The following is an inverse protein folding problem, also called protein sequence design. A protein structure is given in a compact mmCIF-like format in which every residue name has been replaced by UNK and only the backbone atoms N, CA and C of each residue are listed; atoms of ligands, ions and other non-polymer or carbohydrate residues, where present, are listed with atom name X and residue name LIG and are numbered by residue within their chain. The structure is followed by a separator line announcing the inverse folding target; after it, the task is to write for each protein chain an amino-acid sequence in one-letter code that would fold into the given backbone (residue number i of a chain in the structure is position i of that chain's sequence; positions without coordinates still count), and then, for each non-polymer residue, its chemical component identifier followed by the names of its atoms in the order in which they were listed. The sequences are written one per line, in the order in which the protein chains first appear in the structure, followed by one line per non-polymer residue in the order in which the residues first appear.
data_IF_260753705031
#
_entry.id   IF_260753705031
#
_cell.length_a   1.000
_cell.length_b   1.000
_cell.length_c   1.000
_cell.angle_alpha   90.00
_cell.angle_beta   90.00
_cell.angle_gamma   90.00
#
_symmetry.space_group_name_H-M   'P 1'
#
loop_
_entity.id
_entity.type
_entity.pdbx_description
1 polymer ?
#
# COMPACT_ATOMS: atom_id res chain seq x y z
N UNK A 1 -23.00 51.21 -46.29
CA UNK A 1 -23.71 50.34 -47.21
C UNK A 1 -23.07 48.75 -47.81
N UNK A 2 -23.29 48.27 -47.02
CA UNK A 2 -24.49 47.24 -46.78
C UNK A 2 -23.63 45.40 -47.22
N UNK A 3 -22.74 45.04 -45.58
CA UNK A 3 -23.34 43.69 -45.40
C UNK A 3 -23.76 43.43 -43.49
N UNK A 4 -25.19 43.66 -43.97
CA UNK A 4 -25.53 43.31 -42.39
C UNK A 4 -26.67 41.74 -42.83
N UNK A 5 -26.22 40.91 -41.72
CA UNK A 5 -26.93 39.60 -42.02
C UNK A 5 -25.75 38.31 -42.42
N UNK A 6 -25.01 38.03 -41.19
CA UNK A 6 -24.58 36.41 -40.87
C UNK A 6 -23.47 36.42 -39.93
N UNK A 7 -24.27 37.00 -39.12
CA UNK A 7 -23.78 36.63 -37.66
C UNK A 7 -24.91 36.91 -36.48
N UNK A 8 -25.84 35.85 -36.38
CA UNK A 8 -26.51 35.73 -35.34
C UNK A 8 -27.35 34.39 -35.18
N UNK A 9 -26.50 33.27 -34.75
CA UNK A 9 -26.41 31.76 -34.89
C UNK A 9 -25.85 30.95 -33.98
N UNK A 10 -24.49 31.62 -33.54
CA UNK A 10 -23.51 31.08 -32.55
C UNK A 10 -23.04 31.31 -31.03
N UNK A 11 -23.94 31.81 -30.28
CA UNK A 11 -23.93 32.33 -29.55
C UNK A 11 -24.75 31.81 -28.39
N UNK A 12 -25.61 30.44 -28.25
CA UNK A 12 -26.23 30.13 -27.27
C UNK A 12 -25.88 28.86 -26.95
N UNK A 13 -25.28 28.25 -27.27
CA UNK A 13 -24.58 26.73 -26.44
C UNK A 13 -23.42 26.55 -25.93
N UNK A 14 -22.94 27.89 -25.73
CA UNK A 14 -21.70 27.90 -24.53
C UNK A 14 -21.53 27.92 -22.98
N UNK A 15 -22.92 28.27 -22.50
CA UNK A 15 -23.10 28.23 -21.22
C UNK A 15 -24.00 27.47 -20.34
N UNK A 16 -24.11 26.66 -21.15
CA UNK A 16 -24.68 25.07 -19.70
C UNK A 16 -23.76 24.32 -19.57
N UNK A 17 -22.55 24.28 -19.71
CA UNK A 17 -21.35 23.34 -19.51
C UNK A 17 -20.42 23.46 -18.55
N UNK A 18 -20.78 24.96 -18.02
CA UNK A 18 -20.04 25.57 -16.69
C UNK A 18 -20.62 25.04 -15.73
N UNK A 19 -22.06 24.69 -16.06
CA UNK A 19 -22.70 24.32 -14.37
C UNK A 19 -22.57 23.31 -13.72
N UNK A 20 -22.35 22.13 -14.52
CA UNK A 20 -22.16 21.12 -13.51
C UNK A 20 -21.10 20.79 -13.01
N UNK A 21 -20.10 21.03 -13.62
CA UNK A 21 -18.51 20.97 -12.34
C UNK A 21 -18.69 21.93 -11.73
N UNK A 22 -18.96 23.51 -11.56
CA UNK A 22 -19.23 24.07 -10.52
C UNK A 22 -20.27 23.77 -9.18
N UNK A 23 -21.57 22.96 -10.40
CA UNK A 23 -22.12 22.74 -9.36
C UNK A 23 -21.93 21.41 -8.45
N UNK A 24 -21.27 20.54 -9.11
CA UNK A 24 -20.35 19.36 -8.08
C UNK A 24 -19.59 20.12 -6.89
N UNK A 25 -18.38 20.90 -7.57
CA UNK A 25 -17.91 21.98 -6.78
C UNK A 25 -18.01 22.19 -5.74
N UNK A 26 -19.58 22.40 -5.73
CA UNK A 26 -20.38 23.71 -4.72
C UNK A 26 -20.88 22.68 -3.82
N UNK A 27 -21.76 21.68 -4.59
CA UNK A 27 -22.49 20.83 -3.80
C UNK A 27 -21.34 19.68 -2.78
N UNK A 28 -20.25 19.40 -3.10
CA UNK A 28 -19.36 18.32 -2.49
C UNK A 28 -18.58 19.36 -1.80
N UNK A 29 -18.55 20.90 -1.53
CA UNK A 29 -17.99 21.92 -0.82
C UNK A 29 -18.91 22.19 0.55
N UNK A 30 -20.33 22.00 -0.09
CA UNK A 30 -21.18 22.35 0.96
C UNK A 30 -21.30 20.83 1.66
N UNK A 31 -21.29 20.10 1.34
CA UNK A 31 -21.63 18.81 2.17
C UNK A 31 -20.27 18.51 2.93
N UNK A 32 -19.00 18.93 2.97
CA UNK A 32 -17.35 18.58 3.46
C UNK A 32 -18.14 19.83 4.75
N UNK A 33 -18.83 21.09 4.09
CA UNK A 33 -19.03 22.16 5.30
C UNK A 33 -20.15 21.32 6.20
N UNK A 34 -21.09 20.37 6.08
CA UNK A 34 -22.42 19.86 6.73
C UNK A 34 -21.69 18.88 7.49
N UNK A 35 -20.82 18.02 7.33
CA UNK A 35 -20.27 17.21 8.16
C UNK A 35 -19.30 17.81 8.68
N UNK A 36 -18.72 19.04 9.01
CA UNK A 36 -18.19 19.76 9.68
C UNK A 36 -18.58 20.42 10.56
N UNK A 37 -19.85 20.49 10.81
CA UNK A 37 -20.70 21.35 11.35
C UNK A 37 -20.81 19.99 12.51
N UNK A 38 -21.12 18.76 12.50
CA UNK A 38 -21.26 17.75 13.16
C UNK A 38 -20.22 16.70 13.99
N UNK A 39 -19.22 17.08 13.75
CA UNK A 39 -17.67 16.62 14.08
C UNK A 39 -17.79 17.89 15.63
N UNK A 40 -17.08 17.12 16.64
CA UNK A 40 -16.84 17.90 17.73
C UNK A 40 -15.85 18.49 17.59
N UNK A 41 -15.51 19.46 18.01
CA UNK A 41 -14.33 20.48 18.13
C UNK A 41 -12.93 20.00 18.36
N UNK A 42 -13.57 19.57 19.24
CA UNK A 42 -11.98 18.67 19.81
C UNK A 42 -11.49 17.43 18.85
N UNK A 43 -12.15 16.72 17.91
CA UNK A 43 -11.88 15.92 17.01
C UNK A 43 -10.98 16.18 16.30
N UNK A 44 -11.09 17.70 15.84
CA UNK A 44 -10.45 18.04 14.69
C UNK A 44 -8.89 18.86 15.18
N UNK A 45 -9.02 19.25 16.88
CA UNK A 45 -8.00 19.53 17.35
C UNK A 45 -6.94 18.39 17.24
N UNK A 46 -7.46 17.13 17.97
CA UNK A 46 -6.81 16.11 18.12
C UNK A 46 -6.11 15.85 16.91
N UNK A 47 -6.57 15.55 15.43
CA UNK A 47 -6.36 15.24 14.18
C UNK A 47 -5.33 16.14 14.34
N UNK A 48 -5.67 17.41 14.31
CA UNK A 48 -4.45 18.44 14.04
C UNK A 48 -3.29 18.62 14.63
N UNK A 49 -3.36 18.13 16.02
CA UNK A 49 -1.91 17.47 16.69
C UNK A 49 -1.46 16.25 16.40
N UNK A 50 -2.26 15.49 15.90
CA UNK A 50 -1.56 14.10 15.40
C UNK A 50 -0.60 14.19 14.34
N UNK A 51 -1.91 15.12 13.35
CA UNK A 51 -0.80 15.51 11.88
C UNK A 51 0.62 16.18 12.51
N UNK A 52 0.54 17.32 13.33
CA UNK A 52 1.81 18.05 13.76
C UNK A 52 2.55 17.12 14.27
N UNK A 53 2.23 16.35 14.92
CA UNK A 53 3.20 15.18 15.96
C UNK A 53 4.01 14.51 14.86
N UNK A 54 3.24 13.87 13.84
CA UNK A 54 3.91 13.12 13.27
C UNK A 54 4.68 13.89 11.74
N UNK A 55 5.08 15.02 11.69
CA UNK A 55 5.38 15.60 10.81
C UNK A 55 6.95 15.05 11.11
N UNK A 56 7.82 14.77 11.92
CA UNK A 56 9.04 13.93 12.22
C UNK A 56 8.26 12.96 12.87
N UNK A 57 8.68 11.80 12.55
CA UNK A 57 8.70 10.66 12.78
C UNK A 57 9.53 9.47 12.61
N UNK A 58 10.14 8.76 13.31
CA UNK A 58 10.24 7.06 13.07
C UNK A 58 9.82 6.40 13.70
N UNK A 59 9.34 5.11 12.78
CA UNK A 59 8.90 3.93 13.76
C UNK A 59 9.35 2.67 12.81
N UNK A 60 9.19 1.37 14.27
CA UNK A 60 9.76 0.16 13.41
C UNK A 60 8.21 -0.29 14.03
N UNK A 61 7.67 -1.41 13.18
CA UNK A 61 6.79 -2.57 13.21
C UNK A 61 7.09 -3.60 12.59
N UNK A 62 6.23 -4.44 12.82
CA UNK A 62 6.21 -6.05 12.39
C UNK A 62 5.04 -6.15 11.97
N UNK A 63 4.84 -7.12 10.60
CA UNK A 63 3.56 -7.60 10.24
C UNK A 63 4.04 -9.31 10.31
N UNK A 64 2.22 -9.81 10.55
CA UNK A 64 2.43 -11.77 10.70
C UNK A 64 0.78 -11.70 9.69
N UNK A 65 0.79 -12.71 9.07
CA UNK A 65 -0.55 -12.77 8.62
C UNK A 65 -1.07 -14.36 8.41
N UNK A 66 -1.97 -14.39 8.81
CA UNK A 66 -2.62 -15.97 8.84
C UNK A 66 -3.84 -15.72 7.87
N UNK A 67 -4.24 -16.84 7.19
CA UNK A 67 -5.65 -16.96 6.34
C UNK A 67 -5.56 -18.31 5.66
N UNK A 68 -6.35 -18.23 4.73
CA UNK A 68 -7.12 -19.38 3.67
C UNK A 68 -6.65 -19.37 2.09
N UNK A 69 -6.50 -17.91 1.96
CA UNK A 69 -6.06 -18.10 0.21
C UNK A 69 -5.01 -18.97 0.13
N UNK A 70 -4.86 -19.65 -1.19
CA UNK A 70 -4.65 -20.46 -2.07
C UNK A 70 -2.94 -19.90 -1.82
N UNK A 71 -1.98 -20.30 -2.52
CA UNK A 71 -0.65 -19.96 -2.79
C UNK A 71 -0.13 -18.95 -2.20
N UNK A 72 -0.30 -18.22 -0.99
CA UNK A 72 -0.25 -17.21 0.23
C UNK A 72 1.11 -17.99 1.04
N UNK A 73 2.06 -17.18 0.93
CA UNK A 73 3.43 -17.40 2.21
C UNK A 73 2.76 -17.12 3.87
N UNK A 74 1.97 -17.23 4.04
CA UNK A 74 1.59 -17.27 5.21
C UNK A 74 2.93 -17.08 6.49
N UNK A 75 3.85 -17.62 6.42
CA UNK A 75 4.99 -17.80 6.88
C UNK A 75 5.84 -16.54 7.01
N UNK A 76 5.88 -15.62 6.20
CA UNK A 76 6.48 -14.54 5.77
C UNK A 76 5.69 -13.33 6.86
N UNK A 77 7.15 -13.03 7.52
CA UNK A 77 6.87 -11.96 8.52
C UNK A 77 7.64 -11.06 8.19
N UNK A 78 7.77 -9.75 7.58
CA UNK A 78 7.84 -8.88 7.28
C UNK A 78 7.85 -7.89 8.13
N UNK A 79 9.60 -7.39 8.96
CA UNK A 79 9.67 -5.90 9.67
C UNK A 79 10.03 -4.61 8.75
N UNK A 80 9.52 -3.57 9.55
CA UNK A 80 9.82 -2.20 8.77
C UNK A 80 10.50 -1.42 9.47
N UNK A 81 10.93 0.01 8.67
CA UNK A 81 11.48 0.64 9.11
C UNK A 81 11.21 1.88 8.46
N UNK A 82 10.33 2.68 9.14
CA UNK A 82 9.82 4.15 8.54
C UNK A 82 10.49 5.52 9.31
N UNK A 83 10.93 6.58 8.15
CA UNK A 83 10.84 7.34 9.13
C UNK A 83 10.24 8.67 7.55
N UNK A 84 10.03 9.68 8.16
CA UNK A 84 9.14 10.55 7.69
C UNK A 84 9.55 12.24 8.00
N UNK A 85 9.80 13.06 7.62
CA UNK A 85 10.28 14.57 7.85
C UNK A 85 9.73 15.45 6.62
N UNK A 86 8.30 16.21 7.32
CA UNK A 86 7.60 16.52 6.30
C UNK A 86 7.20 15.68 4.98
N UNK A 87 7.46 16.40 4.06
CA UNK A 87 7.14 15.15 2.74
C UNK A 87 8.53 14.25 2.39
N UNK A 88 9.51 14.58 3.08
CA UNK A 88 10.36 13.12 2.59
C UNK A 88 10.15 12.13 3.78
N UNK A 89 10.54 11.09 2.90
CA UNK A 89 10.46 9.61 3.69
C UNK A 89 11.31 8.32 3.42
N UNK A 90 11.89 7.73 4.61
CA UNK A 90 12.19 6.28 4.58
C UNK A 90 11.56 4.96 4.64
N UNK A 91 11.85 4.49 3.64
CA UNK A 91 11.24 2.92 4.32
C UNK A 91 11.92 1.80 3.91
N UNK A 92 12.43 1.43 5.10
CA UNK A 92 12.99 -0.41 4.92
C UNK A 92 11.91 -1.70 5.22
N UNK A 93 11.85 -2.44 3.80
CA UNK A 93 11.11 -3.65 4.41
C UNK A 93 12.49 -5.06 4.49
N UNK A 94 12.37 -5.56 5.34
CA UNK A 94 13.18 -6.71 6.27
C UNK A 94 12.59 -7.88 6.17
N UNK A 95 12.93 -8.97 5.69
CA UNK A 95 12.10 -10.37 5.70
C UNK A 95 13.29 -11.80 6.02
N UNK A 96 12.97 -12.05 7.27
CA UNK A 96 14.10 -12.96 8.00
C UNK A 96 15.01 -13.91 7.38
N UNK A 97 13.86 -14.37 6.56
CA UNK A 97 14.25 -15.44 5.81
C UNK A 97 14.39 -15.64 4.41
N UNK A 98 14.55 -14.36 4.19
CA UNK A 98 15.60 -14.33 2.41
C UNK A 98 16.57 -13.08 2.87
N UNK A 99 17.94 -13.95 3.33
CA UNK A 99 19.15 -13.30 3.07
C UNK A 99 19.14 -12.17 1.95
N UNK A 100 19.88 -11.19 1.82
CA UNK A 100 19.36 -10.32 0.47
C UNK A 100 18.27 -9.60 0.10
N UNK A 101 17.01 -9.78 0.61
CA UNK A 101 16.19 -9.24 0.42
C UNK A 101 16.33 -7.74 0.81
N UNK A 102 16.44 -6.65 -0.01
CA UNK A 102 16.20 -5.35 0.39
C UNK A 102 15.57 -4.94 -0.80
N UNK A 103 14.30 -3.97 0.07
CA UNK A 103 13.46 -3.43 -0.38
C UNK A 103 13.31 -2.19 0.73
N UNK A 104 14.80 -1.03 -0.27
CA UNK A 104 14.27 0.30 0.39
C UNK A 104 13.41 1.50 -0.65
N UNK A 105 12.68 1.73 -0.48
CA UNK A 105 12.37 3.54 -0.84
C UNK A 105 12.47 4.39 0.05
N UNK A 106 13.07 5.72 -0.43
CA UNK A 106 13.38 6.67 0.20
C UNK A 106 13.09 7.92 -1.02
N UNK A 107 12.48 9.36 -0.10
CA UNK A 107 12.15 10.08 -1.91
C UNK A 107 12.78 11.53 -0.82
N UNK A 108 13.40 11.94 -1.49
CA UNK A 108 14.18 13.27 -1.00
C UNK A 108 13.50 15.09 -1.09
N UNK A 109 12.23 14.84 -1.93
CA UNK A 109 11.49 16.12 -2.15
C UNK A 109 11.82 16.24 -3.41
N UNK A 110 12.44 15.64 -4.18
CA UNK A 110 12.82 15.95 -5.61
C UNK A 110 12.40 14.54 -6.59
N UNK A 111 13.68 13.12 -5.96
CA UNK A 111 13.76 12.31 -6.56
C UNK A 111 13.17 10.98 -5.36
N UNK A 112 12.65 9.98 -6.29
CA UNK A 112 12.30 8.55 -5.77
C UNK A 112 13.77 7.58 -5.56
N UNK A 113 13.88 7.36 -4.86
CA UNK A 113 15.37 6.35 -4.53
C UNK A 113 14.83 4.68 -4.16
N UNK A 114 15.06 4.25 -4.83
CA UNK A 114 14.92 2.39 -4.31
C UNK A 114 16.15 1.62 -4.46
N UNK A 115 16.68 0.72 -3.63
CA UNK A 115 16.94 -0.54 -3.04
C UNK A 115 16.93 -2.00 -3.62
N UNK A 116 17.15 -2.32 -4.38
CA UNK A 116 16.53 -3.38 -4.64
C UNK A 116 18.16 -4.48 -4.42
N UNK A 117 17.53 -5.94 -4.99
CA UNK A 117 18.65 -6.88 -5.35
C UNK A 117 19.71 -6.58 -6.66
N UNK A 118 19.46 -5.68 -7.66
CA UNK A 118 20.31 -5.28 -8.76
C UNK A 118 20.78 -3.91 -8.63
N UNK A 119 20.89 -3.20 -7.11
CA UNK A 119 21.06 -2.05 -7.24
C UNK A 119 20.61 -0.66 -6.70
N UNK A 120 20.93 0.21 -6.60
CA UNK A 120 20.61 1.75 -6.24
C UNK A 120 19.54 2.12 -7.42
N UNK A 121 18.54 2.21 -7.63
CA UNK A 121 17.30 3.50 -9.05
C UNK A 121 17.10 4.76 -8.17
N UNK A 122 17.73 5.46 -8.98
CA UNK A 122 16.86 7.30 -9.05
C UNK A 122 16.42 7.35 -10.00
N UNK A 123 14.81 7.79 -9.47
CA UNK A 123 14.08 8.33 -10.45
C UNK A 123 13.54 9.72 -10.29
N UNK A 124 13.88 10.91 -10.70
CA UNK A 124 13.02 12.27 -10.62
C UNK A 124 11.68 12.20 -10.85
N UNK A 125 11.22 12.78 -9.59
CA UNK A 125 9.27 12.60 -9.77
C UNK A 125 8.81 12.90 -11.29
N UNK A 126 9.49 14.13 -11.80
CA UNK A 126 8.87 14.38 -13.09
C UNK A 126 9.08 13.68 -14.44
N UNK A 127 9.95 12.75 -13.98
CA UNK A 127 10.48 11.18 -14.69
C UNK A 127 10.10 9.98 -14.51
N UNK A 128 8.61 10.18 -13.26
CA UNK A 128 8.23 8.61 -12.75
C UNK A 128 6.90 7.98 -13.48
N UNK A 129 6.66 8.67 -14.52
CA UNK A 129 5.36 8.27 -15.58
C UNK A 129 5.13 6.67 -15.57
N UNK A 130 6.15 5.83 -16.01
CA UNK A 130 6.27 4.52 -15.45
C UNK A 130 5.98 3.44 -13.83
N UNK A 131 6.02 4.32 -13.36
CA UNK A 131 5.96 4.41 -12.15
C UNK A 131 4.04 4.54 -11.59
N UNK A 132 3.53 5.06 -12.78
CA UNK A 132 2.44 5.79 -12.43
C UNK A 132 0.86 4.88 -11.90
N UNK A 133 1.15 3.24 -12.47
CA UNK A 133 -0.10 2.35 -12.64
C UNK A 133 -0.09 1.46 -11.51
N UNK A 134 -0.21 1.65 -10.16
CA UNK A 134 -0.28 1.15 -8.94
C UNK A 134 0.40 1.80 -7.55
N UNK A 135 -0.21 1.31 -6.85
CA UNK A 135 0.47 1.86 -5.01
C UNK A 135 1.82 1.75 -4.94
N UNK A 136 2.73 2.53 -5.18
CA UNK A 136 3.86 2.03 -5.47
C UNK A 136 4.81 1.57 -4.15
N UNK A 137 4.31 2.07 -3.05
CA UNK A 137 4.69 2.21 -1.81
C UNK A 137 3.78 1.92 -1.07
N UNK A 138 3.67 1.03 0.21
CA UNK A 138 2.85 0.38 0.96
C UNK A 138 3.42 0.96 2.29
N UNK A 139 2.56 1.43 3.66
CA UNK A 139 2.52 1.75 4.71
C UNK A 139 1.52 0.85 5.85
N UNK A 140 1.97 -0.58 5.65
CA UNK A 140 0.90 -1.40 6.53
C UNK A 140 0.40 -1.01 7.82
N UNK A 141 1.28 -0.74 9.00
CA UNK A 141 0.93 -0.23 10.15
C UNK A 141 0.21 1.33 9.80
N UNK A 142 0.67 2.31 8.93
CA UNK A 142 0.27 3.64 9.40
C UNK A 142 -1.32 3.29 8.66
N UNK A 143 -1.43 2.66 7.43
CA UNK A 143 -3.01 2.63 6.97
C UNK A 143 -4.08 1.96 7.82
N UNK A 144 -3.51 1.01 8.67
CA UNK A 144 -4.07 -0.06 9.58
C UNK A 144 -4.40 1.13 10.96
N UNK A 145 -3.18 1.54 11.28
CA UNK A 145 -3.48 2.65 12.39
C UNK A 145 -4.52 3.95 12.17
N UNK A 146 -4.79 3.93 10.66
CA UNK A 146 -5.78 5.21 10.33
C UNK A 146 -5.34 6.56 10.10
N UNK A 147 -3.75 6.46 10.01
CA UNK A 147 -2.94 6.85 9.24
C UNK A 147 -2.56 7.12 7.73
N UNK A 148 -2.95 7.86 7.08
CA UNK A 148 -2.85 8.26 5.47
C UNK A 148 -1.53 8.73 5.49
N UNK A 149 -0.78 8.19 4.58
CA UNK A 149 0.75 7.67 3.93
C UNK A 149 0.73 7.78 2.61
N UNK A 150 1.42 8.53 2.11
CA UNK A 150 1.43 8.58 0.63
C UNK A 150 1.75 7.16 -0.15
N UNK A 151 0.98 6.76 -0.56
CA UNK A 151 1.17 5.23 -1.76
C UNK A 151 1.25 5.91 -3.19
N UNK A 152 0.87 6.99 -3.59
CA UNK A 152 0.93 7.16 -4.58
C UNK A 152 1.62 8.56 -5.17
N UNK A 153 2.13 8.76 -6.51
CA UNK A 153 2.85 9.86 -7.22
C UNK A 153 2.31 10.94 -6.70
N UNK A 154 0.89 10.60 -7.14
CA UNK A 154 0.12 12.58 -6.38
C UNK A 154 -0.14 12.70 -4.86
N UNK A 155 0.24 11.99 -3.96
CA UNK A 155 0.33 11.83 -2.95
C UNK A 155 1.14 12.70 -2.54
N UNK A 156 2.91 11.95 -3.05
CA UNK A 156 4.01 12.58 -2.76
C UNK A 156 3.97 13.81 -3.21
N UNK A 157 3.16 14.50 -4.22
CA UNK A 157 3.28 15.48 -4.75
C UNK A 157 2.73 16.56 -3.87
N UNK A 158 1.62 16.43 -3.38
CA UNK A 158 0.19 16.75 -2.72
C UNK A 158 0.33 17.25 -0.70
N UNK A 159 0.45 15.92 -0.65
CA UNK A 159 1.26 15.71 1.19
C UNK A 159 2.63 16.38 1.75
N UNK A 160 2.45 17.09 2.95
CA UNK A 160 3.54 17.83 3.36
C UNK A 160 3.98 17.63 4.40
N UNK A 161 3.19 16.03 4.69
CA UNK A 161 3.54 15.48 6.31
C UNK A 161 2.18 13.81 6.00
N UNK A 162 2.26 13.49 7.12
CA UNK A 162 1.34 12.22 7.52
C UNK A 162 -0.27 12.89 8.00
N UNK A 163 -0.75 11.88 7.53
CA UNK A 163 -2.48 12.80 8.30
C UNK A 163 -3.57 11.77 8.93
N UNK A 164 -3.69 11.97 9.99
CA UNK A 164 -5.13 10.95 10.31
C UNK A 164 -6.32 10.77 9.41
N UNK A 165 -6.17 9.62 8.53
CA UNK A 165 -6.89 9.15 7.47
C UNK A 165 -8.58 9.31 7.86
N UNK A 166 -8.92 9.50 8.65
CA UNK A 166 -10.17 10.57 9.00
C UNK A 166 -10.47 12.10 8.50
N UNK A 167 -9.17 12.74 8.87
CA UNK A 167 -8.68 13.61 8.40
C UNK A 167 -8.76 14.06 6.78
N UNK A 168 -7.92 13.33 6.30
CA UNK A 168 -7.91 13.20 4.91
C UNK A 168 -8.92 13.09 4.22
N UNK A 169 -10.04 11.97 4.75
CA UNK A 169 -11.21 11.65 3.92
C UNK A 169 -11.95 12.76 4.55
N UNK A 170 -12.45 13.31 5.06
CA UNK A 170 -12.95 14.34 5.80
C UNK A 170 -12.66 15.68 4.34
N UNK A 171 -11.94 15.61 3.99
CA UNK A 171 -11.73 16.71 3.01
C UNK A 171 -11.88 16.34 1.75
N UNK A 172 -11.64 14.83 1.30
CA UNK A 172 -11.86 14.32 -0.39
C UNK A 172 -12.74 13.22 -0.05
N UNK A 173 -14.03 13.39 0.46
CA UNK A 173 -15.00 12.36 0.42
C UNK A 173 -16.31 13.23 -0.02
N UNK A 174 -17.19 12.57 -0.63
CA UNK A 174 -18.39 13.10 -1.58
C UNK A 174 -19.59 13.54 -0.89
N UNK A 175 -19.71 12.84 0.44
CA UNK A 175 -20.67 12.59 1.31
C UNK A 175 -20.48 12.16 2.72
N UNK A 176 -19.95 12.85 3.57
CA UNK A 176 -20.06 12.58 5.33
C UNK A 176 -21.42 12.44 5.92
N UNK A 177 -21.32 11.16 7.03
CA UNK A 177 -22.16 11.22 8.09
C UNK A 177 -21.78 10.46 9.14
N UNK A 178 -21.83 11.58 10.00
CA UNK A 178 -21.70 11.21 11.30
C UNK A 178 -22.89 10.84 12.20
N UNK A 179 -22.37 9.88 13.67
CA UNK A 179 -23.69 9.45 14.06
C UNK A 179 -22.80 9.28 15.18
N UNK A 180 -23.31 9.33 16.85
CA UNK A 180 -23.24 9.34 18.01
C UNK A 180 -23.64 7.73 18.01
N UNK A 181 -21.91 6.66 18.85
CA UNK A 181 -22.68 5.45 19.07
C UNK A 181 -21.65 5.43 20.14
N UNK A 182 -22.77 5.16 21.43
CA UNK A 182 -22.52 5.36 22.92
C UNK A 182 -21.09 6.26 22.72
N UNK A 183 -20.15 6.10 23.80
CA UNK A 183 -19.29 7.16 23.98
C UNK A 183 -18.48 8.12 22.59
N UNK A 184 -18.62 6.49 21.51
CA UNK A 184 -17.83 6.70 20.58
C UNK A 184 -18.20 7.93 19.31
N UNK A 185 -17.94 8.14 17.92
CA UNK A 185 -18.25 8.47 16.91
C UNK A 185 -18.59 7.45 15.92
N UNK A 186 -19.05 7.26 15.49
CA UNK A 186 -19.17 6.31 13.89
C UNK A 186 -19.33 7.77 12.32
N UNK A 187 -18.16 7.45 11.75
CA UNK A 187 -18.24 8.82 10.72
C UNK A 187 -17.70 7.70 9.56
N UNK A 188 -18.93 8.24 8.20
CA UNK A 188 -19.21 7.28 7.19
C UNK A 188 -18.75 8.47 6.10
N UNK A 189 -17.66 7.52 4.99
CA UNK A 189 -17.17 8.46 4.13
C UNK A 189 -17.44 7.53 2.86
N UNK A 190 -17.92 8.72 1.61
CA UNK A 190 -17.69 8.15 0.56
C UNK A 190 -16.44 8.70 -0.63
N UNK A 191 -15.81 7.81 -0.71
CA UNK A 191 -14.62 8.45 -1.00
C UNK A 191 -13.91 7.31 -2.47
N UNK A 192 -13.09 7.72 -3.24
CA UNK A 192 -12.65 7.31 -4.38
C UNK A 192 -12.26 6.15 -4.21
N UNK A 193 -12.66 4.86 -4.66
CA UNK A 193 -11.80 3.15 -4.62
C UNK A 193 -11.13 3.49 -5.61
N UNK A 194 -9.74 3.49 -5.50
CA UNK A 194 -8.57 3.75 -6.02
C UNK A 194 -8.24 2.57 -7.07
N UNK A 195 -8.37 1.41 -5.94
CA UNK A 195 -8.16 -0.18 -6.04
C UNK A 195 -9.60 -0.73 -7.49
N UNK A 196 -10.79 -0.39 -7.48
CA UNK A 196 -11.76 -0.67 -7.94
C UNK A 196 -11.65 0.07 -9.53
N UNK A 197 -10.90 1.07 -9.77
CA UNK A 197 -10.69 2.47 -10.32
C UNK A 197 -9.28 1.38 -11.07
N UNK A 198 -8.52 0.83 -10.70
CA UNK A 198 -7.57 0.45 -11.63
C UNK A 198 -7.71 -0.89 -11.98
N UNK A 199 -8.62 -1.97 -11.05
CA UNK A 199 -9.65 -3.22 -11.84
C UNK A 199 -10.29 -2.87 -12.69
N UNK A 200 -11.07 -2.00 -13.07
CA UNK A 200 -11.87 -1.74 -14.14
C UNK A 200 -10.50 -1.19 -15.72
N UNK A 201 -9.41 -0.63 -15.26
CA UNK A 201 -8.84 -0.08 -16.33
C UNK A 201 -8.29 -1.04 -16.78
N UNK A 202 -7.32 -2.52 -15.91
CA UNK A 202 -7.21 -3.18 -16.34
C UNK A 202 -7.72 -4.89 -17.22
N UNK A 203 -8.92 -4.63 -16.63
CA UNK A 203 -10.16 -5.76 -17.22
C UNK A 203 -10.45 -4.86 -19.00
N UNK A 204 -10.43 -3.80 -19.45
CA UNK A 204 -10.52 -2.80 -20.43
C UNK A 204 -9.20 -3.73 -21.38
N UNK A 205 -7.88 -3.37 -20.59
CA UNK A 205 -7.03 -3.63 -21.16
C UNK A 205 -6.68 -4.46 -21.89
N UNK A 206 -6.99 -5.79 -21.22
CA UNK A 206 -6.98 -7.12 -21.52
C UNK A 206 -7.91 -7.49 -22.29
N UNK A 207 -9.02 -7.05 -22.62
CA UNK A 207 -9.73 -6.42 -23.98
C UNK A 207 -9.37 -6.24 -25.07
N UNK A 208 -8.06 -5.43 -24.97
CA UNK A 208 -7.67 -4.51 -25.99
C UNK A 208 -6.38 -5.33 -26.52
N UNK A 209 -6.23 -5.82 -27.73
CA UNK A 209 -4.79 -5.79 -28.38
C UNK A 209 -4.31 -4.79 -28.08
N UNK A 210 -3.11 -4.57 -27.44
CA UNK A 210 -2.40 -3.66 -27.31
C UNK A 210 -1.44 -3.26 -28.20
N UNK A 211 -1.77 -1.88 -29.34
CA UNK A 211 -0.56 -1.62 -30.40
C UNK A 211 1.28 -1.14 -29.57
N UNK A 212 1.66 -1.48 -30.35
CA UNK A 212 2.80 -0.70 -29.93
C UNK A 212 2.94 0.78 -29.58
N UNK A 213 3.62 1.32 -28.27
CA UNK A 213 3.69 2.32 -27.70
C UNK A 213 4.34 3.54 -28.76
N UNK A 214 4.61 2.84 -29.92
CA UNK A 214 5.82 4.41 -30.87
C UNK A 214 4.77 3.99 -32.44
N UNK A 215 4.14 3.84 -32.56
CA UNK A 215 2.93 3.49 -33.48
C UNK A 215 2.24 4.74 -32.84
N UNK A 216 1.07 5.39 -33.89
CA UNK A 216 0.16 6.21 -33.65
C UNK A 216 -1.25 5.54 -33.25
N UNK A 217 -1.36 4.39 -33.36
CA UNK A 217 -2.33 3.53 -32.69
C UNK A 217 -2.21 3.51 -31.21
N UNK A 218 -0.68 3.33 -30.74
CA UNK A 218 -0.12 3.37 -29.68
C UNK A 218 -0.20 5.03 -28.33
N UNK A 219 -0.05 5.77 -29.56
CA UNK A 219 -0.20 7.12 -28.84
C UNK A 219 -1.57 7.43 -28.50
N UNK A 220 -2.54 7.19 -29.46
CA UNK A 220 -4.12 7.25 -29.01
C UNK A 220 -4.63 6.51 -28.78
N UNK A 221 -4.31 5.18 -27.94
CA UNK A 221 -4.39 4.18 -26.44
C UNK A 221 -3.59 4.88 -25.99
N UNK A 222 -2.93 5.61 -25.65
CA UNK A 222 -2.60 5.98 -24.34
C UNK A 222 -3.16 7.75 -24.12
N UNK A 223 -3.81 7.95 -25.13
CA UNK A 223 -4.25 9.25 -24.86
C UNK A 223 -5.97 8.81 -24.23
N UNK A 224 -6.74 8.02 -25.08
CA UNK A 224 -7.58 7.02 -24.50
C UNK A 224 -7.67 6.18 -22.91
N UNK A 225 -6.81 6.00 -22.62
CA UNK A 225 -6.03 5.47 -21.27
C UNK A 225 -5.78 6.51 -20.30
N UNK A 226 -5.51 7.52 -20.79
CA UNK A 226 -5.89 9.06 -20.00
C UNK A 226 -6.80 10.18 -19.96
N UNK A 227 -7.79 9.40 -20.78
CA UNK A 227 -8.79 10.10 -21.30
C UNK A 227 -10.00 9.22 -20.10
N UNK A 228 -9.69 8.24 -19.98
CA UNK A 228 -10.86 6.69 -18.73
C UNK A 228 -10.19 7.45 -17.46
N UNK A 229 -8.83 7.67 -17.37
CA UNK A 229 -8.26 8.04 -16.25
C UNK A 229 -9.04 9.22 -15.51
N UNK A 230 -9.41 9.93 -16.42
CA UNK A 230 -10.45 11.02 -15.73
C UNK A 230 -11.78 10.86 -15.85
N UNK A 231 -12.38 9.39 -16.23
CA UNK A 231 -13.61 9.18 -16.17
C UNK A 231 -13.97 9.29 -14.32
N UNK A 232 -15.39 9.36 -14.27
CA UNK A 232 -16.00 8.94 -12.52
C UNK A 232 -15.23 8.08 -11.96
N UNK A 233 -14.33 8.22 -11.33
CA UNK A 233 -14.01 6.61 -10.31
C UNK A 233 -14.95 6.30 -9.79
N UNK A 234 -14.71 4.97 -9.63
CA UNK A 234 -16.19 3.94 -8.54
C UNK A 234 -15.53 4.45 -7.01
N UNK A 235 -16.63 4.50 -6.29
CA UNK A 235 -16.36 4.91 -4.97
C UNK A 235 -17.24 3.40 -3.75
N UNK A 236 -16.32 3.65 -2.85
CA UNK A 236 -16.35 2.75 -1.86
C UNK A 236 -16.64 3.77 -0.81
N UNK A 237 -17.60 2.94 0.33
CA UNK A 237 -18.03 3.00 1.37
C UNK A 237 -16.92 3.33 2.65
N UNK A 238 -16.48 3.99 3.58
CA UNK A 238 -15.53 3.65 4.93
C UNK A 238 -16.12 3.97 5.94
N UNK A 239 -16.06 3.55 6.60
CA UNK A 239 -17.23 3.70 8.27
C UNK A 239 -15.58 3.47 9.55
N UNK A 240 -15.55 4.32 9.67
CA UNK A 240 -14.24 4.76 10.94
C UNK A 240 -15.56 4.89 12.51
N UNK A 241 -15.20 4.19 13.40
CA UNK A 241 -15.44 4.42 14.80
C UNK A 241 -14.04 5.12 15.25
N UNK A 242 -14.21 6.52 15.84
CA UNK A 242 -13.42 7.24 16.10
C UNK A 242 -13.67 7.20 18.10
N UNK A 243 -12.63 6.71 18.37
CA UNK A 243 -12.67 7.14 19.93
C UNK A 243 -12.03 7.98 20.58
N UNK A 244 -13.31 8.81 21.23
CA UNK A 244 -12.38 9.97 22.33
C UNK A 244 -11.75 9.83 23.15
N UNK A 245 -11.78 8.70 23.83
CA UNK A 245 -10.63 8.09 25.18
C UNK A 245 -9.30 8.46 24.23
N UNK A 246 -8.79 7.91 23.28
CA UNK A 246 -8.07 8.04 22.69
C UNK A 246 -7.32 8.81 21.28
N UNK A 247 -7.93 10.24 21.68
CA UNK A 247 -7.75 11.58 20.80
C UNK A 247 -8.72 11.29 19.05
N UNK A 248 -9.61 10.84 19.34
CA UNK A 248 -10.58 10.42 18.04
C UNK A 248 -9.71 9.49 17.28
N UNK A 249 -8.75 9.10 17.59
CA UNK A 249 -8.24 7.27 16.79
C UNK A 249 -8.68 6.52 16.07
N UNK A 250 -8.77 5.95 15.34
CA UNK A 250 -10.39 4.99 14.36
C UNK A 250 -9.74 3.86 15.19
N UNK A 251 -10.41 3.39 15.84
CA UNK A 251 -10.92 1.74 17.10
C UNK A 251 -11.06 1.09 16.07
N UNK A 252 -12.30 1.35 15.16
CA UNK A 252 -12.58 0.33 14.24
C UNK A 252 -12.68 1.21 12.62
N UNK A 253 -12.32 0.60 11.23
CA UNK A 253 -12.36 0.71 10.25
C UNK A 253 -12.83 0.11 9.49
N UNK A 254 -14.36 -0.18 8.84
CA UNK A 254 -15.04 -1.01 7.51
C UNK A 254 -15.00 -0.08 6.42
N UNK A 255 -14.41 -1.04 5.05
CA UNK A 255 -14.45 -0.55 4.19
C UNK A 255 -15.27 -1.35 3.27
N UNK A 256 -16.37 -0.85 2.39
CA UNK A 256 -17.02 -1.64 1.74
C UNK A 256 -17.24 -0.91 0.20
N UNK A 257 -17.08 -1.76 -0.55
CA UNK A 257 -17.16 -1.49 -2.19
C UNK A 257 -18.69 -0.87 -2.90
N UNK A 258 -18.58 -0.40 -3.96
CA UNK A 258 -19.44 0.12 -4.56
C UNK A 258 -21.03 -0.62 -4.14
N UNK A 259 -20.99 -2.29 -4.71
CA UNK A 259 -21.83 -2.90 -4.62
C UNK A 259 -22.44 -3.20 -3.48
N UNK A 260 -21.59 -2.50 -1.98
CA UNK A 260 -22.48 -2.70 -0.62
C UNK A 260 -21.58 -4.43 0.08
N UNK A 261 -20.74 -4.77 -0.92
CA UNK A 261 -19.69 -5.72 -0.33
C UNK A 261 -18.59 -5.31 0.60
N UNK A 262 -18.46 -6.09 2.06
CA UNK A 262 -17.56 -5.59 2.60
C UNK A 262 -16.01 -6.21 2.26
N UNK A 263 -15.13 -5.39 1.81
CA UNK A 263 -13.93 -6.12 1.77
C UNK A 263 -12.86 -5.87 2.43
N UNK A 264 -12.46 -4.80 3.74
CA UNK A 264 -11.55 -4.85 4.68
C UNK A 264 -12.78 -4.68 5.95
N UNK A 265 -11.76 -5.01 7.51
CA UNK A 265 -12.34 -4.67 8.42
C UNK A 265 -11.01 -4.58 8.74
N UNK A 266 -10.61 -3.48 9.92
CA UNK A 266 -9.33 -3.46 10.74
C UNK A 266 -9.67 -2.53 11.96
N UNK A 267 -9.37 -3.34 12.96
CA UNK A 267 -9.17 -2.74 14.53
C UNK A 267 -8.20 -2.45 15.08
N UNK A 268 -7.97 -1.31 15.98
CA UNK A 268 -6.96 -0.44 16.46
C UNK A 268 -7.24 -1.00 17.91
N UNK A 269 -5.95 -1.64 18.43
CA UNK A 269 -5.93 -2.21 19.58
C UNK A 269 -4.54 -1.94 20.78
N UNK A 270 -4.30 -2.18 22.25
CA UNK A 270 -3.48 -1.85 23.03
C UNK A 270 -2.82 -0.65 22.16
N UNK A 271 -3.83 0.83 22.76
CA UNK A 271 -3.65 2.19 22.90
C UNK A 271 -2.47 2.67 24.14
N UNK A 272 -1.47 3.52 23.31
CA UNK A 272 -0.24 3.94 23.95
C UNK A 272 -0.34 5.73 23.57
N UNK A 273 -0.24 6.29 24.81
CA UNK A 273 -0.20 7.77 24.58
C UNK A 273 1.61 7.53 24.74
N UNK A 274 2.25 8.73 23.85
CA UNK A 274 2.96 9.34 24.01
C UNK A 274 3.53 10.98 24.48
N UNK A 275 3.38 10.63 26.06
CA UNK A 275 3.56 11.87 26.69
C UNK A 275 4.52 13.12 25.64
N UNK A 276 5.57 12.97 25.15
CA UNK A 276 6.43 14.26 24.65
C UNK A 276 5.72 14.48 23.49
N UNK A 277 4.90 14.16 22.70
CA UNK A 277 4.33 14.00 20.98
C UNK A 277 2.96 14.79 21.38
N UNK A 278 2.27 14.10 22.98
CA UNK A 278 0.85 14.12 22.99
C UNK A 278 -0.08 13.52 22.75
N UNK A 279 0.00 12.20 21.64
CA UNK A 279 -0.94 12.00 20.76
C UNK A 279 -0.84 10.37 21.28
N UNK A 280 -2.08 9.88 21.19
CA UNK A 280 -2.54 8.47 20.87
C UNK A 280 -1.72 7.76 19.66
N UNK A 281 -1.61 6.25 19.52
CA UNK A 281 -1.51 5.10 18.48
C UNK A 281 -1.34 4.08 19.05
N UNK A 282 -1.96 3.21 18.03
CA UNK A 282 -2.45 2.26 18.48
C UNK A 282 -1.10 1.05 18.65
N UNK A 283 -0.66 0.21 19.48
CA UNK A 283 0.88 -0.77 18.90
C UNK A 283 0.54 -2.03 18.56
N UNK A 284 -1.55 -2.17 18.17
CA UNK A 284 -1.40 -2.85 17.66
C UNK A 284 -2.87 -2.92 16.95
N UNK A 285 -2.46 -3.49 15.34
CA UNK A 285 -3.92 -2.83 14.41
C UNK A 285 -4.02 -4.51 14.06
N UNK A 286 -5.16 -5.03 13.69
CA UNK A 286 -5.38 -6.76 12.56
C UNK A 286 -6.23 -6.29 12.36
N UNK A 287 -6.07 -6.21 10.76
CA UNK A 287 -6.59 -5.84 9.37
C UNK A 287 -7.13 -7.60 8.65
N UNK A 288 -8.53 -7.63 8.66
CA UNK A 288 -9.10 -8.47 8.10
C UNK A 288 -9.89 -8.48 7.02
N UNK A 289 -9.24 -9.44 5.89
CA UNK A 289 -9.67 -8.55 4.13
C UNK A 289 -10.57 -9.84 4.20
N UNK A 290 -11.40 -9.94 3.16
CA UNK A 290 -12.71 -10.83 2.44
C UNK A 290 -12.26 -11.08 1.41
N UNK A 291 -11.22 -10.48 0.63
CA UNK A 291 -10.43 -11.11 -0.69
C UNK A 291 -8.84 -10.78 -0.42
N UNK A 292 -8.44 -11.40 -1.50
CA UNK A 292 -7.06 -11.36 -1.93
C UNK A 292 -6.03 -10.15 -1.29
N UNK A 293 -5.64 -9.57 -0.85
CA UNK A 293 -5.11 -7.79 -0.66
C UNK A 293 -4.32 -7.89 -1.97
N UNK A 294 -4.78 -6.73 -2.48
CA UNK A 294 -3.55 -6.39 -4.37
C UNK A 294 -3.61 -6.85 -5.69
N UNK A 295 -4.52 -7.73 -5.74
CA UNK A 295 -5.13 -8.78 -6.78
C UNK A 295 -6.30 -8.54 -6.98
N UNK A 296 -6.30 -8.84 -8.28
CA UNK A 296 -7.75 -9.23 -9.03
C UNK A 296 -8.64 -10.01 -8.82
N UNK A 297 -9.78 -9.85 -8.07
CA UNK A 297 -10.79 -10.89 -8.02
C UNK A 297 -12.37 -10.95 -7.98
N UNK A 298 -13.45 -11.32 -9.20
CA UNK A 298 -14.47 -10.93 -8.95
C UNK A 298 -15.73 -11.20 -7.69
N UNK A 299 -15.13 -12.17 -6.73
CA UNK A 299 -15.51 -12.95 -5.95
C UNK A 299 -14.86 -12.31 -4.21
N UNK A 300 -15.97 -11.89 -3.68
CA UNK A 300 -15.20 -11.56 -2.31
C UNK A 300 -16.20 -12.62 -1.28
N UNK A 301 -15.34 -13.22 0.08
CA UNK A 301 -16.10 -14.13 0.63
C UNK A 301 -16.96 -13.58 1.68
N UNK A 302 -17.79 -14.28 2.28
CA UNK A 302 -18.15 -13.30 3.56
C UNK A 302 -17.51 -13.48 5.02
N UNK A 303 -16.92 -14.36 4.89
CA UNK A 303 -15.93 -14.60 5.92
C UNK A 303 -14.43 -13.95 5.50
N UNK A 304 -13.32 -13.44 6.47
CA UNK A 304 -12.48 -12.89 6.58
C UNK A 304 -11.45 -14.06 6.21
N UNK A 305 -10.63 -14.60 4.66
CA UNK A 305 -9.99 -14.67 4.51
C UNK A 305 -8.21 -15.02 4.32
N UNK A 306 -8.53 -13.49 4.70
CA UNK A 306 -6.57 -13.15 5.09
C UNK A 306 -6.67 -12.46 6.15
N UNK A 307 -6.25 -12.61 7.69
CA UNK A 307 -5.91 -12.00 8.76
C UNK A 307 -4.41 -11.59 8.48
N UNK A 308 -4.10 -9.77 8.96
CA UNK A 308 -3.19 -9.60 8.92
C UNK A 308 -2.82 -9.07 10.40
N UNK A 309 -1.94 -9.20 10.80
CA UNK A 309 -1.27 -8.43 12.50
C UNK A 309 -0.52 -7.56 12.47
N UNK A 310 -0.60 -5.94 12.43
CA UNK A 310 0.32 -5.06 12.55
C UNK A 310 1.01 -5.00 14.01
N UNK A 311 2.36 -4.79 14.28
CA UNK A 311 2.60 -4.34 16.05
C UNK A 311 3.53 -3.51 15.88
N UNK A 312 2.87 -1.79 16.34
CA UNK A 312 4.09 -1.35 16.19
C UNK A 312 5.46 -1.59 17.31
N UNK A 313 6.77 -1.51 17.03
CA UNK A 313 7.51 -1.74 18.37
C UNK A 313 8.46 -0.93 18.87
N UNK A 314 8.44 0.06 17.72
CA UNK A 314 9.52 1.62 18.51
C UNK A 314 8.53 3.07 17.67
N UNK A 315 8.45 4.07 18.33
CA UNK A 315 8.00 5.55 18.01
C UNK A 315 9.12 6.31 18.74
N UNK A 316 9.77 6.99 17.31
CA UNK A 316 10.29 8.29 17.93
C UNK A 316 10.00 9.42 16.96
N UNK A 317 9.75 10.65 18.25
CA UNK A 317 9.20 11.69 17.31
C UNK A 317 10.69 12.87 17.27
N UNK A 318 10.31 13.43 16.68
CA UNK A 318 11.43 14.90 16.07
C UNK A 318 12.04 13.87 15.44
N UNK A 319 13.37 15.07 14.29
CA UNK A 319 14.39 15.04 13.35
C UNK A 319 15.17 13.92 13.56
N UNK A 320 15.62 13.35 13.00
CA UNK A 320 16.60 12.02 12.76
C UNK A 320 17.82 12.33 11.78
N UNK A 321 18.78 12.17 11.89
CA UNK A 321 20.33 12.43 11.27
C UNK A 321 20.01 11.16 10.45
N UNK A 322 18.85 11.05 9.72
CA UNK A 322 18.83 9.72 8.39
C UNK A 322 18.88 10.77 7.12
N UNK A 323 19.47 10.37 6.03
CA UNK A 323 19.35 10.52 4.77
C UNK A 323 18.24 9.84 3.99
N UNK A 324 17.57 10.82 3.01
CA UNK A 324 16.31 10.76 1.93
C UNK A 324 17.14 9.96 1.05
N UNK A 325 18.68 9.65 0.48
CA UNK A 325 19.11 9.46 -0.49
C UNK A 325 20.06 8.00 -0.48
N UNK A 326 20.11 7.55 -1.43
CA UNK A 326 20.94 6.25 -1.10
C UNK A 326 22.29 6.34 -1.85
N UNK A 327 23.54 6.29 -1.48
CA UNK A 327 24.93 5.92 -2.27
C UNK A 327 24.63 4.67 -3.37
N UNK A 328 25.04 5.15 -4.44
CA UNK A 328 25.37 4.45 -5.54
C UNK A 328 26.38 3.31 -5.91
N UNK A 329 27.42 3.73 -4.92
CA UNK A 329 29.00 3.38 -5.47
C UNK A 329 28.92 2.29 -3.95
N UNK A 330 28.41 2.58 -2.89
CA UNK A 330 28.36 1.06 -1.80
C UNK A 330 27.17 0.17 -1.85
N UNK A 331 27.83 -1.19 -2.35
CA UNK A 331 26.92 -2.38 -2.40
C UNK A 331 27.13 -2.43 -1.04
N UNK A 332 26.38 -2.91 -0.08
CA UNK A 332 26.02 -3.23 1.46
C UNK A 332 25.63 -2.32 2.25
N UNK A 333 25.93 -0.71 2.13
CA UNK A 333 25.65 -0.21 3.25
C UNK A 333 23.81 0.39 3.27
N UNK A 334 23.37 -0.24 4.16
CA UNK A 334 21.92 0.31 4.51
C UNK A 334 22.13 1.21 5.15
N UNK A 335 20.89 2.12 4.55
CA UNK A 335 20.78 3.62 5.55
C UNK A 335 20.91 2.83 6.77
N UNK A 336 20.78 2.32 7.37
CA UNK A 336 21.05 1.32 8.85
C UNK A 336 22.11 0.68 9.32
N UNK A 337 23.72 0.74 8.30
CA UNK A 337 24.73 -0.27 8.80
C UNK A 337 25.25 0.90 9.67
N UNK A 338 25.04 1.39 10.96
CA UNK A 338 25.68 1.54 12.01
C UNK A 338 26.18 0.54 12.48
N UNK A 339 27.60 0.53 12.36
CA UNK A 339 28.43 -0.04 12.67
C UNK A 339 29.17 0.61 13.01
N UNK A 340 29.42 1.71 13.77
CA UNK A 340 30.39 2.38 14.16
C UNK A 340 29.34 3.02 16.15
N UNK A 341 29.46 2.60 16.81
CA UNK A 341 29.61 3.59 17.81
C UNK A 341 27.80 4.03 18.42
N UNK A 342 27.26 3.89 19.45
CA UNK A 342 27.36 2.96 21.12
C UNK A 342 26.34 2.84 21.38
N UNK A 343 26.52 1.64 22.62
CA UNK A 343 25.19 1.49 23.59
C UNK A 343 24.25 0.31 23.23
N UNK A 344 24.80 -1.05 23.53
CA UNK A 344 23.93 -2.11 22.94
C UNK A 344 22.92 -1.75 24.08
N UNK A 345 21.40 -2.44 23.76
CA UNK A 345 20.75 -3.22 24.57
C UNK A 345 20.53 -4.65 24.55
N UNK A 346 21.55 -4.78 25.75
CA UNK A 346 22.02 -6.15 26.28
C UNK A 346 20.57 -7.23 26.44
N UNK A 347 20.32 -7.86 25.69
CA UNK A 347 19.12 -9.01 25.70
C UNK A 347 20.23 -10.16 25.74
N UNK A 348 20.20 -10.59 27.00
CA UNK A 348 21.46 -11.86 27.03
C UNK A 348 20.39 -13.03 26.95
N UNK A 349 21.53 -13.82 25.73
CA UNK A 349 21.18 -15.28 25.61
C UNK A 349 22.12 -15.61 25.06
N UNK A 350 22.69 -16.66 25.60
CA UNK A 350 23.88 -17.44 25.27
C UNK A 350 24.13 -17.53 24.20
N UNK A 351 25.01 -17.49 23.06
CA UNK A 351 25.39 -17.38 22.15
C UNK A 351 25.62 -19.41 21.29
N UNK A 352 25.20 -20.38 20.96
CA UNK A 352 25.90 -21.29 20.83
C UNK A 352 26.26 -21.07 19.58
N UNK A 353 27.55 -21.52 20.02
CA UNK A 353 28.89 -21.82 18.75
C UNK A 353 28.36 -22.26 17.25
N UNK A 354 28.46 -20.62 16.85
CA UNK A 354 28.18 -20.90 15.04
C UNK A 354 29.43 -21.91 14.75
N UNK A 355 28.55 -22.75 14.15
CA UNK A 355 29.30 -24.06 13.75
C UNK A 355 29.67 -23.47 11.98
N UNK A 356 31.53 -23.51 12.45
CA UNK A 356 31.92 -22.86 10.41
C UNK A 356 31.52 -23.64 9.35
N UNK A 357 30.88 -23.49 8.90
CA UNK A 357 30.26 -24.09 8.08
C UNK A 357 31.45 -24.51 6.48
N UNK A 358 31.64 -26.05 6.27
CA UNK A 358 32.68 -26.41 5.75
C UNK A 358 32.44 -26.04 3.74
N UNK A 359 33.71 -25.12 3.89
CA UNK A 359 33.18 -24.66 2.56
C UNK A 359 33.42 -25.65 1.07
N UNK A 360 34.75 -26.65 2.07
CA UNK A 360 35.09 -27.51 0.87
C UNK A 360 33.44 -28.82 0.66
N UNK A 361 32.92 -28.74 1.65
CA UNK A 361 31.82 -30.03 1.79
C UNK A 361 30.87 -29.22 0.51
N UNK A 362 30.51 -27.65 0.78
CA UNK A 362 29.69 -26.90 0.10
C UNK A 362 29.77 -27.25 -1.51
N UNK A 363 31.41 -27.12 -2.05
CA UNK A 363 31.62 -27.21 -3.16
C UNK A 363 31.48 -28.83 -3.65
N UNK A 364 31.81 -29.48 -2.89
CA UNK A 364 31.48 -30.86 -3.35
C UNK A 364 30.20 -31.60 -3.80
N UNK A 365 29.08 -30.83 -2.86
CA UNK A 365 27.84 -31.03 -3.43
C UNK A 365 27.49 -30.42 -4.53
N UNK A 366 28.25 -29.00 -4.67
CA UNK A 366 27.35 -28.09 -6.36
C UNK A 366 27.94 -28.96 -7.20
N UNK A 367 29.81 -29.31 -7.33
CA UNK A 367 29.75 -30.23 -8.17
C UNK A 367 29.22 -31.90 -8.60
N UNK A 368 28.69 -32.55 -7.36
CA UNK A 368 27.70 -33.69 -7.70
C UNK A 368 26.31 -33.05 -8.13
N UNK A 369 25.69 -32.12 -7.82
CA UNK A 369 24.75 -31.66 -8.50
C UNK A 369 24.88 -31.71 -9.92
N UNK A 370 26.06 -30.99 -10.20
CA UNK A 370 26.00 -30.27 -11.62
C UNK A 370 25.87 -31.31 -12.94
N UNK A 371 27.19 -32.81 -11.71
CA UNK A 371 28.01 -33.62 -12.73
C UNK A 371 27.17 -34.69 -13.01
N UNK A 372 27.05 -35.27 -11.89
CA UNK A 372 26.16 -36.32 -11.30
C UNK A 372 24.76 -36.55 -10.68
N UNK A 373 24.56 -35.62 -10.94
CA UNK A 373 22.69 -36.02 -10.21
C UNK A 373 22.27 -36.77 -10.76
N UNK A 374 21.78 -37.79 -9.95
CA UNK A 374 20.63 -38.86 -9.77
C UNK A 374 19.40 -38.69 -9.87
N UNK A 375 18.66 -37.24 -9.26
CA UNK A 375 17.71 -36.23 -9.53
C UNK A 375 16.89 -36.45 -10.75
N UNK A 376 18.43 -35.91 -11.95
CA UNK A 376 17.75 -35.42 -13.03
C UNK A 376 17.75 -36.79 -13.90
N UNK A 377 17.78 -37.99 -13.54
CA UNK A 377 17.56 -38.81 -14.03
C UNK A 377 16.23 -39.90 -13.55
N UNK A 378 16.51 -39.53 -12.30
CA UNK A 378 14.67 -39.88 -12.19
C UNK A 378 14.18 -38.83 -12.62
N UNK A 379 13.65 -37.73 -12.52
CA UNK A 379 13.11 -36.80 -13.35
C UNK A 379 12.94 -36.95 -14.83
N UNK A 380 13.83 -37.55 -15.17
CA UNK A 380 13.88 -37.68 -17.02
C UNK A 380 12.87 -39.06 -16.67
N UNK A 381 12.89 -39.50 -16.17
CA UNK A 381 12.36 -41.40 -16.47
C UNK A 381 10.72 -40.77 -15.96
N UNK A 382 10.70 -39.89 -15.08
CA UNK A 382 8.73 -39.68 -14.47
C UNK A 382 8.24 -38.95 -15.61
N UNK A 383 9.13 -37.80 -16.39
CA UNK A 383 8.49 -37.07 -17.79
C UNK A 383 8.39 -38.60 -18.86
N UNK A 384 8.92 -38.96 -18.90
CA UNK A 384 9.07 -40.23 -20.53
C UNK A 384 8.28 -41.33 -20.39
N UNK A 385 7.99 -41.50 -19.13
CA UNK A 385 7.09 -43.05 -18.81
C UNK A 385 5.43 -42.52 -18.28
N UNK A 386 5.44 -40.77 -17.61
CA UNK A 386 4.11 -40.71 -17.02
C UNK A 386 3.51 -39.27 -17.30
N UNK A 387 4.37 -38.34 -18.39
CA UNK A 387 3.85 -37.34 -18.81
C UNK A 387 3.29 -36.41 -17.88
N UNK A 388 2.74 -35.40 -18.83
CA UNK A 388 1.94 -34.41 -18.00
C UNK A 388 0.64 -35.20 -16.96
N UNK A 389 0.72 -34.63 -15.60
CA UNK A 389 -0.12 -35.38 -15.03
C UNK A 389 -1.02 -33.83 -14.69
N UNK A 390 -2.45 -33.90 -14.79
CA UNK A 390 -3.68 -33.17 -14.34
C UNK A 390 -4.21 -34.31 -12.88
N UNK A 391 -4.58 -33.32 -12.35
CA UNK A 391 -5.23 -33.89 -11.39
C UNK A 391 -6.35 -34.08 -11.58
N UNK A 392 -6.80 -35.26 -12.36
CA UNK A 392 -8.37 -35.96 -12.41
C UNK A 392 -7.92 -36.47 -13.79
N UNK A 393 -7.04 -36.63 -14.41
CA UNK A 393 -7.35 -37.40 -15.60
C UNK A 393 -6.89 -38.42 -15.30
N UNK A 394 -6.87 -39.63 -16.51
CA UNK A 394 -6.65 -40.77 -16.72
C UNK A 394 -5.28 -41.35 -16.35
N UNK A 395 -4.21 -40.82 -16.45
CA UNK A 395 -2.56 -40.48 -16.16
C UNK A 395 -2.74 -40.60 -14.21
N UNK A 396 -3.73 -40.49 -13.85
CA UNK A 396 -3.57 -40.44 -12.36
C UNK A 396 -3.63 -41.32 -11.58
N UNK A 397 -3.85 -42.81 -12.11
CA UNK A 397 -4.37 -43.97 -11.90
C UNK A 397 -3.34 -45.07 -12.10
N UNK A 398 -2.22 -44.75 -12.86
CA UNK A 398 -1.20 -46.07 -13.09
C UNK A 398 -0.26 -46.26 -11.57
N UNK A 399 -0.75 -46.61 -10.48
CA UNK A 399 -0.01 -46.99 -9.30
C UNK A 399 0.53 -48.76 -10.17
N UNK A 400 2.03 -48.59 -9.91
CA UNK A 400 2.43 -50.05 -10.49
C UNK A 400 2.15 -51.03 -9.09
N UNK A 401 1.58 -51.86 -9.10
CA UNK A 401 1.69 -53.02 -8.40
C UNK A 401 2.85 -53.64 -8.41
N UNK A 402 3.14 -54.54 -7.36
CA UNK A 402 4.44 -54.19 -6.96
C UNK A 402 5.48 -55.18 -7.80
N UNK A 403 7.33 -54.73 -8.07
CA UNK A 403 8.22 -55.70 -7.72
C UNK A 403 9.00 -54.58 -7.29
#
# INVERSE_FOLDING_TARGET
MTQTKLRTAAVVCTSFLLSAAAARGVAAQATARGAQIQLPREARQQWEKQKAALRAVYLEFTETSRGTLTNWDYAVAPAYSAYFEGSHFYRREQIARYEGYDNEVAFDGQNIWRRDRNGVKRTPLADAPDLMRFRFLDWPYLDAAGIYAPGYISDVERLSALEPLALHYLENSESTKVEAVGENLRVTFQVADELANWQKIEIEKQRSDPPSATTPKGVAAEIEDVKKLKAPKPTRTVVILLDPKHGYGASEREEWNAAGQRIGRIQSEDWKFFEGAGIWLPNRCVAFYYARPKLFLPELSKEPVHIVTHELKRVEFGEKNIPFTFDKAKSGNHIFDRTTSETPLASALPLAELEKVDVATVERIKTEVLHNSQVMGIVSWLTDVYGPRLTGSPNTQSRPAGS
#
